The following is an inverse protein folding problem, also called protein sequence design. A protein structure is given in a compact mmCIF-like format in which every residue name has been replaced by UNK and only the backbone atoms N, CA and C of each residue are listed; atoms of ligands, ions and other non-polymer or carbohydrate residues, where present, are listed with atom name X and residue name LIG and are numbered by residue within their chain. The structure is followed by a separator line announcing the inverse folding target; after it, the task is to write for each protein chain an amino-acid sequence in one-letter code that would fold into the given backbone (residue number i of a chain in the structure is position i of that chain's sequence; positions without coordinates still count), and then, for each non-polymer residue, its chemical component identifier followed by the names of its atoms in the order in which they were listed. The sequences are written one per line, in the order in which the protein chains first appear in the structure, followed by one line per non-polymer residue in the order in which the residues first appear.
data_IF_927251003933
#
_entry.id   IF_927251003933
#
_cell.length_a   1.000
_cell.length_b   1.000
_cell.length_c   1.000
_cell.angle_alpha   90.00
_cell.angle_beta   90.00
_cell.angle_gamma   90.00
#
_symmetry.space_group_name_H-M   'P 1'
#
loop_
_entity.id
_entity.type
_entity.pdbx_description
1 polymer ?
#
# COMPACT_ATOMS: atom_id res chain seq x y z
N UNK A 1 -13.31 -19.19 -22.60
CA UNK A 1 -12.89 -18.50 -22.20
C UNK A 1 -11.18 -18.60 -21.60
N UNK A 2 -10.00 -17.73 -22.26
CA UNK A 2 -8.69 -18.21 -21.55
C UNK A 2 -8.97 -17.56 -20.17
N UNK A 3 -8.75 -18.55 -18.88
CA UNK A 3 -8.83 -17.57 -17.78
C UNK A 3 -7.45 -18.22 -16.47
N UNK A 4 -6.75 -17.68 -15.86
CA UNK A 4 -6.01 -18.46 -15.02
C UNK A 4 -6.75 -19.56 -14.68
N UNK A 5 -5.98 -20.46 -14.69
CA UNK A 5 -5.98 -21.72 -13.75
C UNK A 5 -5.48 -22.05 -12.74
N UNK A 6 -4.59 -21.13 -11.97
CA UNK A 6 -4.32 -21.30 -10.51
C UNK A 6 -4.04 -19.86 -9.88
N UNK A 7 -3.67 -19.95 -8.24
CA UNK A 7 -2.92 -18.80 -8.10
C UNK A 7 -2.01 -18.03 -8.12
N UNK A 8 -1.23 -18.81 -8.65
CA UNK A 8 -0.31 -18.72 -9.00
C UNK A 8 -0.12 -17.90 -10.44
N UNK A 9 -0.87 -18.30 -11.36
CA UNK A 9 -1.03 -17.71 -12.77
C UNK A 9 -1.78 -16.61 -12.89
N UNK A 10 -2.73 -16.49 -12.23
CA UNK A 10 -3.34 -15.26 -11.30
C UNK A 10 -2.46 -14.05 -11.05
N UNK A 11 -1.84 -14.44 -10.28
CA UNK A 11 -0.92 -13.17 -9.79
C UNK A 11 0.19 -12.60 -11.17
N UNK A 12 0.45 -13.96 -11.85
CA UNK A 12 1.42 -13.72 -12.96
C UNK A 12 0.31 -12.55 -14.21
N UNK A 13 -0.74 -13.55 -14.16
CA UNK A 13 -2.05 -13.11 -14.65
C UNK A 13 -2.20 -11.37 -14.79
N UNK A 14 -2.11 -10.65 -13.28
CA UNK A 14 -2.73 -9.32 -13.09
C UNK A 14 -1.52 -8.41 -14.10
N UNK A 15 -0.44 -8.45 -14.42
CA UNK A 15 0.76 -8.34 -14.20
C UNK A 15 0.62 -7.93 -15.76
N UNK A 16 -0.30 -9.05 -16.80
CA UNK A 16 0.00 -8.83 -18.10
C UNK A 16 -1.06 -9.31 -18.86
N UNK A 17 -2.12 -10.20 -18.30
CA UNK A 17 -3.80 -9.98 -18.98
C UNK A 17 -4.32 -9.88 -17.57
N UNK A 18 -4.66 -8.70 -16.56
CA UNK A 18 -5.49 -8.60 -15.83
C UNK A 18 -6.41 -8.95 -16.10
N UNK A 19 -7.25 -9.23 -16.99
CA UNK A 19 -8.69 -9.85 -17.46
C UNK A 19 -8.80 -10.69 -17.21
N UNK A 20 -8.22 -11.26 -18.00
CA UNK A 20 -7.79 -12.91 -17.58
C UNK A 20 -7.63 -13.79 -16.34
N UNK A 21 -6.88 -12.89 -15.54
CA UNK A 21 -6.85 -13.22 -13.49
C UNK A 21 -8.02 -12.92 -13.17
N UNK A 22 -8.52 -11.75 -13.36
CA UNK A 22 -9.96 -11.20 -12.60
C UNK A 22 -11.27 -12.42 -12.78
N UNK A 23 -11.04 -12.71 -14.71
CA UNK A 23 -11.90 -13.86 -14.70
C UNK A 23 -11.90 -15.48 -14.15
N UNK A 24 -10.59 -15.76 -13.69
CA UNK A 24 -9.86 -16.69 -13.32
C UNK A 24 -10.36 -16.64 -11.53
N UNK A 25 -10.36 -15.42 -10.69
CA UNK A 25 -10.64 -14.79 -9.55
C UNK A 25 -11.97 -15.14 -9.09
N UNK A 26 -12.66 -14.42 -9.68
CA UNK A 26 -14.40 -14.83 -10.01
C UNK A 26 -14.98 -15.83 -9.22
N UNK A 27 -14.28 -16.93 -10.44
CA UNK A 27 -14.60 -18.55 -10.09
C UNK A 27 -13.79 -18.85 -8.80
N UNK A 28 -12.96 -18.26 -8.39
CA UNK A 28 -11.71 -19.05 -7.08
C UNK A 28 -11.75 -17.98 -6.38
N UNK A 29 -12.36 -17.26 -5.95
CA UNK A 29 -12.24 -16.30 -4.81
C UNK A 29 -11.66 -16.62 -3.41
N UNK A 30 -10.86 -17.79 -3.57
CA UNK A 30 -10.14 -18.31 -2.39
C UNK A 30 -8.48 -17.73 -2.45
N UNK A 31 -8.23 -18.06 -3.60
CA UNK A 31 -6.87 -17.45 -4.12
C UNK A 31 -6.35 -16.24 -3.66
N UNK A 32 -6.74 -15.13 -3.00
CA UNK A 32 -6.23 -14.41 -2.47
C UNK A 32 -5.04 -14.54 -0.99
N UNK A 33 -5.41 -16.03 -1.08
CA UNK A 33 -4.43 -16.12 0.42
C UNK A 33 -2.87 -15.65 0.31
N UNK A 34 -2.75 -16.46 -1.36
CA UNK A 34 -1.25 -16.40 -1.76
C UNK A 34 -1.27 -14.94 -1.69
N UNK A 35 -1.30 -14.13 -2.49
CA UNK A 35 -1.53 -12.42 -2.71
C UNK A 35 -1.41 -11.87 -1.63
N UNK A 36 -2.05 -12.28 -0.31
CA UNK A 36 -2.07 -11.50 0.74
C UNK A 36 -1.03 -11.68 1.65
N UNK A 37 -0.91 -13.20 1.86
CA UNK A 37 0.69 -13.57 2.73
C UNK A 37 1.71 -12.55 1.60
N UNK A 38 1.64 -12.67 0.16
CA UNK A 38 3.24 -11.66 -0.40
C UNK A 38 2.69 -9.90 0.64
N UNK A 39 1.87 -9.71 0.41
CA UNK A 39 1.49 -8.22 0.69
C UNK A 39 2.14 -8.21 2.38
N UNK A 40 1.96 -9.08 3.13
CA UNK A 40 2.37 -9.14 4.18
C UNK A 40 3.60 -9.56 4.34
N UNK A 41 4.05 -9.93 4.05
CA UNK A 41 5.38 -10.71 4.32
C UNK A 41 6.40 -9.74 3.66
N UNK A 42 6.13 -9.08 2.17
CA UNK A 42 7.43 -8.34 1.38
C UNK A 42 7.86 -7.08 2.72
N UNK A 43 6.69 -6.25 2.94
CA UNK A 43 6.94 -4.56 3.86
C UNK A 43 7.24 -5.31 5.23
N UNK A 44 6.87 -6.53 5.33
CA UNK A 44 7.79 -7.19 7.09
C UNK A 44 9.13 -6.83 6.73
N UNK A 45 9.57 -8.03 5.60
CA UNK A 45 10.98 -8.08 5.93
C UNK A 45 11.54 -7.28 4.82
N UNK A 46 11.02 -6.02 4.08
CA UNK A 46 11.60 -4.57 4.13
C UNK A 46 12.07 -3.84 5.36
N UNK A 47 10.99 -3.98 6.44
CA UNK A 47 11.34 -3.15 7.30
C UNK A 47 11.99 -3.63 8.73
N UNK A 48 12.15 -4.67 8.84
CA UNK A 48 12.83 -5.58 9.43
C UNK A 48 14.68 -5.77 9.19
N UNK A 49 14.30 -5.58 7.51
CA UNK A 49 15.75 -5.41 7.69
C UNK A 49 16.53 -4.09 7.57
N UNK A 50 15.28 -3.16 7.70
CA UNK A 50 16.19 -1.62 7.64
C UNK A 50 16.24 -1.69 9.10
N UNK A 51 15.41 -2.11 9.83
CA UNK A 51 15.66 -1.65 11.50
C UNK A 51 16.89 -2.48 12.01
N UNK A 52 17.08 -3.44 11.36
CA UNK A 52 18.25 -4.38 12.09
C UNK A 52 19.72 -3.96 10.88
N UNK A 53 19.75 -2.79 10.62
CA UNK A 53 20.88 -2.97 9.71
C UNK A 53 21.01 -1.02 9.72
N UNK A 54 19.95 -0.35 9.97
CA UNK A 54 20.26 1.30 10.02
C UNK A 54 20.53 1.69 11.11
N UNK A 55 21.76 2.76 10.85
CA UNK A 55 22.25 3.87 12.37
C UNK A 55 21.03 4.28 12.88
N UNK A 56 20.64 3.44 14.00
CA UNK A 56 19.54 3.98 14.93
C UNK A 56 19.84 5.05 15.55
N UNK A 57 21.45 5.58 16.22
CA UNK A 57 21.31 6.70 16.85
C UNK A 57 21.03 7.98 15.54
N UNK A 58 21.55 7.70 14.04
CA UNK A 58 21.39 8.68 13.46
C UNK A 58 19.89 8.87 12.94
N UNK A 59 19.01 7.85 12.96
CA UNK A 59 17.40 7.59 12.75
C UNK A 59 16.80 9.01 13.77
N UNK A 60 17.63 8.40 15.24
CA UNK A 60 16.97 8.83 16.96
C UNK A 60 17.22 10.38 16.58
N UNK A 61 18.42 10.94 15.98
CA UNK A 61 18.86 12.50 15.32
C UNK A 61 17.52 12.99 14.78
N UNK A 62 17.61 12.02 13.13
CA UNK A 62 16.65 12.48 12.87
C UNK A 62 14.87 13.00 13.21
N UNK A 63 14.89 11.79 13.89
CA UNK A 63 13.67 12.45 14.91
C UNK A 63 13.61 13.65 15.43
N UNK A 64 14.58 13.56 16.26
CA UNK A 64 15.06 15.01 17.10
C UNK A 64 14.63 15.93 16.52
N UNK A 65 15.24 16.60 15.45
CA UNK A 65 15.59 17.62 14.47
C UNK A 65 14.43 17.47 14.31
N UNK A 66 13.20 16.53 13.66
CA UNK A 66 12.16 17.08 13.15
C UNK A 66 10.79 17.37 14.31
N UNK A 67 10.89 16.80 15.37
CA UNK A 67 10.40 17.13 17.03
C UNK A 67 10.43 18.78 17.23
N UNK A 68 11.74 19.07 16.82
CA UNK A 68 12.33 20.30 17.41
C UNK A 68 11.28 21.11 16.33
N UNK A 69 11.76 21.12 14.77
CA UNK A 69 11.19 21.93 14.09
C UNK A 69 9.43 21.54 14.09
N UNK A 70 8.65 20.58 14.79
CA UNK A 70 7.18 21.02 15.39
C UNK A 70 7.17 21.41 16.17
N UNK A 71 8.22 22.03 17.25
CA UNK A 71 8.12 22.65 18.25
C UNK A 71 7.55 22.02 19.68
N UNK A 72 8.03 20.40 19.22
CA UNK A 72 7.23 19.42 20.44
C UNK A 72 8.72 18.61 20.07
N UNK A 73 9.46 18.81 21.49
CA UNK A 73 10.43 17.94 21.73
C UNK A 73 10.14 16.49 21.91
N UNK A 74 11.17 15.71 21.60
CA UNK A 74 10.65 14.28 21.77
C UNK A 74 10.74 14.10 23.07
N UNK A 75 9.96 12.65 23.46
CA UNK A 75 9.88 12.97 25.47
C UNK A 75 11.06 11.19 25.20
N UNK A 76 11.80 11.46 26.47
CA UNK A 76 12.81 10.45 26.96
C UNK A 76 12.22 9.00 27.03
N UNK A 77 10.65 9.02 27.16
CA UNK A 77 10.54 7.82 27.33
C UNK A 77 10.55 7.17 25.77
N UNK A 78 9.85 8.45 24.73
CA UNK A 78 9.95 7.92 23.34
C UNK A 78 11.08 7.76 22.82
N UNK A 79 12.27 7.83 22.96
CA UNK A 79 13.83 7.63 22.88
C UNK A 79 14.01 6.16 23.23
N UNK A 80 13.99 6.13 24.34
CA UNK A 80 14.16 4.57 25.38
C UNK A 80 13.07 3.71 24.42
N UNK A 81 11.95 4.05 23.54
CA UNK A 81 11.77 2.67 22.52
C UNK A 81 11.84 2.97 21.31
N UNK A 82 13.19 3.72 21.06
CA UNK A 82 13.47 3.87 19.53
C UNK A 82 15.00 3.14 19.51
N UNK A 83 14.34 1.57 19.80
CA UNK A 83 15.48 0.54 19.67
C UNK A 83 15.41 0.01 18.43
N UNK A 84 16.47 -1.02 17.37
CA UNK A 84 15.69 -1.70 16.26
C UNK A 84 15.21 -3.04 16.95
N UNK A 85 14.93 -2.98 17.87
CA UNK A 85 14.15 -4.37 18.57
C UNK A 85 12.01 -3.77 18.82
N UNK A 86 12.55 -2.90 19.68
CA UNK A 86 10.92 -2.14 19.34
C UNK A 86 10.51 -1.39 18.46
N UNK A 87 11.34 -0.85 17.79
CA UNK A 87 10.73 -0.51 16.19
C UNK A 87 9.93 -1.80 15.24
N UNK A 88 11.00 -2.35 14.75
CA UNK A 88 10.33 -3.45 14.42
C UNK A 88 9.75 -4.48 14.94
N UNK A 89 9.38 -4.77 16.09
CA UNK A 89 8.32 -5.36 16.64
C UNK A 89 6.90 -4.41 16.32
N UNK A 90 7.40 -3.30 16.94
CA UNK A 90 6.14 -2.42 16.97
C UNK A 90 5.55 -2.05 15.19
N UNK A 91 6.45 -1.74 14.20
CA UNK A 91 5.98 -1.81 13.07
C UNK A 91 5.22 -2.94 12.02
N UNK A 92 6.19 -4.40 12.28
CA UNK A 92 5.63 -5.27 12.10
C UNK A 92 4.01 -5.73 12.63
N UNK A 93 3.70 -5.48 13.70
CA UNK A 93 2.72 -5.87 14.06
C UNK A 93 1.40 -4.54 14.20
N UNK A 94 1.81 -3.51 13.70
CA UNK A 94 1.16 -2.26 12.61
C UNK A 94 0.78 -2.74 11.56
N UNK A 95 1.98 -3.59 10.72
CA UNK A 95 1.34 -3.91 9.48
C UNK A 95 0.60 -5.03 9.47
N UNK A 96 0.62 -5.58 10.57
CA UNK A 96 -0.36 -6.83 10.23
C UNK A 96 -1.39 -6.94 11.05
N UNK A 97 -1.83 -5.44 11.25
CA UNK A 97 -3.14 -5.01 11.67
C UNK A 97 -3.82 -4.49 10.26
N UNK A 98 -2.86 -3.12 10.22
CA UNK A 98 -3.38 -2.18 9.35
C UNK A 98 -3.61 -3.22 7.89
N UNK A 99 -2.92 -3.57 7.23
CA UNK A 99 -3.07 -4.30 5.94
C UNK A 99 -4.00 -4.77 6.02
N UNK A 100 -4.69 -6.15 6.52
CA UNK A 100 -5.95 -6.64 6.57
C UNK A 100 -6.92 -5.70 6.20
N UNK A 101 -6.75 -4.52 7.88
CA UNK A 101 -7.85 -3.62 8.26
C UNK A 101 -8.50 -2.93 6.77
N UNK A 102 -6.97 -2.73 5.90
CA UNK A 102 -7.78 -1.85 4.56
C UNK A 102 -8.19 -2.32 3.50
N UNK A 103 -7.47 -3.92 3.41
CA UNK A 103 -8.61 -4.90 2.41
C UNK A 103 -10.08 -4.92 3.24
N UNK A 104 -10.61 -5.05 4.40
CA UNK A 104 -11.75 -5.32 4.71
C UNK A 104 -12.25 -4.35 4.46
N UNK A 105 -12.20 -3.02 4.49
CA UNK A 105 -12.43 -1.62 4.40
C UNK A 105 -12.90 -1.58 2.78
N UNK A 106 -11.98 -2.63 1.78
CA UNK A 106 -11.86 -1.99 0.13
C UNK A 106 -13.34 -3.18 -0.07
N UNK A 107 -13.31 -3.90 0.73
CA UNK A 107 -14.33 -5.36 0.29
C UNK A 107 -15.47 -4.71 1.13
N UNK A 108 -15.90 -4.34 2.16
CA UNK A 108 -17.18 -3.64 2.65
C UNK A 108 -17.67 -2.57 1.50
N UNK A 109 -16.68 -1.78 1.40
CA UNK A 109 -16.94 -1.01 0.58
C UNK A 109 -17.78 -1.11 -0.33
N UNK A 110 -17.14 -2.09 -1.57
CA UNK A 110 -17.47 -2.29 -2.72
C UNK A 110 -18.65 -3.17 -2.63
N UNK A 111 -18.50 -4.24 -1.64
CA UNK A 111 -20.44 -5.30 -1.03
C UNK A 111 -21.50 -3.99 -1.14
N UNK A 112 -20.65 -3.33 -0.46
CA UNK A 112 -22.40 -2.16 -0.27
C UNK A 112 -22.13 -1.59 -1.70
N UNK A 113 -21.29 -0.93 -2.51
CA UNK A 113 -21.70 -0.23 -3.49
C UNK A 113 -22.11 -1.64 -4.39
N UNK A 114 -22.06 -2.20 -4.63
CA UNK A 114 -22.69 -3.66 -4.94
C UNK A 114 -24.05 -3.79 -4.56
N UNK A 115 -24.48 -4.02 -3.31
CA UNK A 115 -26.30 -4.25 -3.07
C UNK A 115 -26.83 -3.05 -3.60
N UNK A 116 -26.02 -1.78 -3.37
CA UNK A 116 -27.05 -0.45 -3.68
C UNK A 116 -27.23 0.09 -5.22
N UNK A 117 -26.18 -0.31 -6.01
CA UNK A 117 -25.98 0.28 -7.26
C UNK A 117 -25.62 -0.92 -8.19
N UNK A 118 -25.26 -2.15 -8.23
CA UNK A 118 -24.84 -3.05 -8.88
C UNK A 118 -25.65 -4.05 -9.53
N UNK A 119 -26.18 -4.15 -8.22
CA UNK A 119 -26.90 -5.87 -8.39
C UNK A 119 -26.48 -7.11 -8.55
N UNK A 120 -25.28 -7.02 -8.10
CA UNK A 120 -24.38 -8.39 -8.88
C UNK A 120 -24.62 -9.42 -7.35
N UNK A 121 -24.54 -10.80 -8.07
CA UNK A 121 -24.50 -11.71 -7.08
C UNK A 121 -23.15 -12.03 -6.21
N UNK A 122 -22.24 -11.32 -6.21
CA UNK A 122 -21.01 -11.32 -5.38
C UNK A 122 -20.96 -10.80 -3.99
N UNK A 123 -20.40 -11.85 -3.14
CA UNK A 123 -20.44 -11.67 -1.82
C UNK A 123 -19.28 -10.95 -1.37
N UNK A 124 -18.95 -10.67 -0.32
CA UNK A 124 -17.58 -10.04 0.57
C UNK A 124 -16.33 -10.49 0.20
N UNK A 125 -16.24 -11.73 -0.11
CA UNK A 125 -14.99 -12.98 -0.60
C UNK A 125 -14.56 -12.15 -1.78
N UNK A 126 -15.46 -12.35 -2.64
CA UNK A 126 -15.12 -11.89 -4.31
C UNK A 126 -14.18 -10.55 -4.11
N UNK A 127 -15.14 -9.27 -3.46
CA UNK A 127 -14.37 -8.32 -3.22
C UNK A 127 -12.75 -8.27 -2.53
N UNK A 128 -12.91 -8.36 -1.34
CA UNK A 128 -11.73 -8.99 -0.51
C UNK A 128 -10.47 -9.79 -1.68
N UNK A 129 -11.09 -10.24 -2.82
CA UNK A 129 -9.99 -11.01 -3.19
C UNK A 129 -9.61 -10.39 -4.53
N UNK A 130 -10.54 -9.62 -4.95
CA UNK A 130 -10.41 -8.34 -5.82
C UNK A 130 -9.43 -7.31 -5.37
N UNK A 131 -9.73 -6.90 -4.09
CA UNK A 131 -8.74 -5.97 -3.63
C UNK A 131 -7.46 -5.87 -3.54
N UNK A 132 -7.55 -7.36 -2.90
CA UNK A 132 -6.37 -7.91 -2.74
C UNK A 132 -5.08 -8.06 -4.17
N UNK A 133 -5.47 -8.99 -4.87
CA UNK A 133 -4.82 -8.94 -6.42
C UNK A 133 -5.21 -7.48 -6.81
N UNK A 134 -5.80 -6.57 -6.73
CA UNK A 134 -5.71 -4.79 -7.40
C UNK A 134 -4.44 -4.44 -6.65
N UNK A 135 -4.32 -4.81 -5.36
CA UNK A 135 -2.95 -4.48 -4.98
C UNK A 135 -1.57 -5.24 -4.89
N UNK A 136 -1.34 -5.99 -6.05
CA UNK A 136 -0.50 -7.16 -6.12
C UNK A 136 0.93 -5.94 -6.90
N UNK A 137 0.90 -4.75 -7.44
CA UNK A 137 1.68 -4.01 -8.44
C UNK A 137 2.74 -3.68 -6.82
N UNK A 138 2.15 -3.36 -5.63
CA UNK A 138 2.69 -2.76 -4.54
C UNK A 138 3.91 -3.93 -3.97
N UNK A 139 3.87 -5.69 -4.34
CA UNK A 139 4.49 -6.41 -4.28
C UNK A 139 5.97 -6.00 -4.57
N UNK A 140 6.40 -5.18 -6.07
CA UNK A 140 6.97 -4.71 -6.98
C UNK A 140 7.87 -3.49 -6.34
N UNK A 141 7.20 -2.57 -5.68
CA UNK A 141 7.66 -1.55 -4.63
C UNK A 141 8.42 -2.04 -3.82
N UNK A 142 8.18 -2.73 -2.94
CA UNK A 142 8.62 -3.43 -1.85
C UNK A 142 9.75 -3.97 -1.98
N UNK A 143 9.53 -5.05 -3.01
CA UNK A 143 10.82 -5.79 -3.45
C UNK A 143 11.85 -4.76 -3.97
N UNK A 144 11.53 -3.38 -4.55
CA UNK A 144 12.66 -2.54 -5.17
C UNK A 144 13.09 -1.87 -4.34
N UNK A 145 12.47 -1.45 -3.23
CA UNK A 145 12.95 -0.53 -1.64
C UNK A 145 13.60 -1.69 -1.47
N UNK A 146 13.50 -2.84 -0.97
CA UNK A 146 14.66 -3.78 -0.03
C UNK A 146 15.87 -3.90 -0.68
N UNK A 147 15.63 -4.32 -2.51
CA UNK A 147 17.08 -4.12 -3.32
C UNK A 147 17.49 -2.63 -2.96
N UNK A 148 17.35 -1.55 -3.30
CA UNK A 148 17.77 -0.33 -2.85
C UNK A 148 18.60 -0.50 -1.50
N UNK A 149 17.41 -0.52 -0.91
CA UNK A 149 17.99 -0.39 0.66
C UNK A 149 19.52 -1.29 0.48
N UNK A 150 19.32 -2.40 0.24
CA UNK A 150 20.66 -3.49 0.28
C UNK A 150 21.49 -3.09 -0.53
N UNK A 151 21.99 -2.02 -1.66
CA UNK A 151 22.85 -1.77 -2.20
C UNK A 151 22.88 -0.30 -2.14
N UNK A 152 22.58 0.38 -1.05
CA UNK A 152 22.65 1.78 -1.46
C UNK A 152 24.27 1.87 -0.36
N UNK A 153 24.78 1.51 -0.05
CA UNK A 153 26.28 1.51 0.81
C UNK A 153 25.78 2.30 2.16
N UNK A 154 24.95 3.10 2.27
CA UNK A 154 24.49 3.21 3.63
C UNK A 154 23.46 3.07 4.48
N UNK A 155 24.20 3.09 5.83
CA UNK A 155 23.36 2.76 6.71
C UNK A 155 22.28 3.89 7.66
N UNK A 156 23.03 5.08 6.98
CA UNK A 156 22.00 6.59 7.11
C UNK A 156 21.00 7.09 6.04
N UNK A 157 19.78 6.15 5.61
CA UNK A 157 19.05 6.63 4.53
C UNK A 157 17.60 6.52 5.81
N UNK A 158 17.03 7.07 5.35
CA UNK A 158 15.50 7.36 5.99
C UNK A 158 14.46 6.19 5.63
N UNK A 159 13.37 5.98 5.72
CA UNK A 159 12.71 5.04 5.12
C UNK A 159 12.00 5.89 4.11
N UNK A 160 11.55 7.08 3.93
CA UNK A 160 11.32 7.82 2.87
C UNK A 160 11.93 8.05 1.78
N UNK A 161 13.44 7.64 2.17
CA UNK A 161 14.12 7.68 1.08
C UNK A 161 14.49 6.09 0.32
N UNK A 162 14.09 5.71 1.06
CA UNK A 162 14.11 3.86 0.53
C UNK A 162 12.70 3.55 -0.04
N UNK A 163 11.46 4.50 0.22
CA UNK A 163 10.39 4.64 -0.66
C UNK A 163 10.45 5.49 -1.79
N UNK A 164 12.05 5.31 -2.73
CA UNK A 164 12.30 6.16 -3.86
C UNK A 164 11.08 6.33 -4.79
N UNK A 165 9.71 6.08 -4.96
CA UNK A 165 8.95 6.27 -6.22
C UNK A 165 7.69 7.04 -5.78
N UNK A 166 8.02 7.64 -4.56
CA UNK A 166 7.00 8.63 -4.06
C UNK A 166 6.90 9.58 -4.81
N UNK A 167 6.16 10.34 -5.08
CA UNK A 167 5.96 11.80 -5.48
C UNK A 167 6.83 13.03 -5.07
N UNK A 168 6.96 12.53 -3.39
CA UNK A 168 8.21 13.61 -2.79
C UNK A 168 9.70 13.05 -2.62
N UNK A 169 9.91 11.62 -3.23
CA UNK A 169 11.26 11.68 -3.79
C UNK A 169 12.00 12.06 -5.28
N UNK A 170 10.66 11.84 -6.16
CA UNK A 170 11.15 12.37 -7.27
C UNK A 170 10.64 13.96 -8.39
N UNK A 171 9.83 14.81 -7.02
CA UNK A 171 9.62 15.61 -7.29
C UNK A 171 9.54 16.76 -6.42
N UNK A 172 8.93 16.89 -4.96
CA UNK A 172 9.10 17.84 -4.14
C UNK A 172 10.29 17.86 -3.24
N UNK A 173 11.06 16.45 -3.06
CA UNK A 173 11.98 16.47 -2.16
C UNK A 173 11.74 17.11 -1.15
N UNK A 174 10.52 17.35 0.10
CA UNK A 174 9.88 18.31 1.13
C UNK A 174 11.07 16.98 1.94
N UNK A 175 11.69 17.88 3.34
CA UNK A 175 12.09 17.20 4.16
C UNK A 175 11.46 16.14 5.30
N UNK A 176 12.06 15.75 5.93
CA UNK A 176 10.85 14.43 7.09
C UNK A 176 10.81 15.60 8.20
N UNK A 177 9.55 15.85 8.43
CA UNK A 177 8.69 16.43 9.72
C UNK A 177 7.60 17.69 8.96
N UNK A 178 8.02 17.63 7.28
CA UNK A 178 7.23 18.71 7.02
C UNK A 178 5.61 17.57 6.43
N UNK A 179 4.60 18.78 6.70
CA UNK A 179 3.12 18.54 6.37
C UNK A 179 3.10 17.43 5.50
N UNK A 180 3.31 18.30 4.43
CA UNK A 180 3.20 17.82 3.04
C UNK A 180 4.28 16.30 2.30
N UNK A 181 5.49 16.53 3.04
CA UNK A 181 6.14 14.99 2.99
C UNK A 181 5.63 13.61 3.46
N UNK A 182 4.43 13.54 3.84
CA UNK A 182 4.26 12.11 4.22
C UNK A 182 2.66 11.85 3.24
N UNK A 183 2.31 13.13 2.89
CA UNK A 183 1.17 13.62 1.63
C UNK A 183 1.67 12.89 0.34
N UNK A 184 3.22 14.12 -0.02
CA UNK A 184 3.63 13.22 -1.59
C UNK A 184 4.43 12.23 -0.99
N UNK A 185 4.11 11.41 -0.17
CA UNK A 185 5.12 10.52 0.09
C UNK A 185 4.38 9.23 -0.35
N UNK A 186 2.82 9.04 0.06
CA UNK A 186 1.89 8.72 -0.38
C UNK A 186 1.19 8.43 -2.08
N UNK A 187 1.66 8.93 -2.46
CA UNK A 187 1.26 9.45 -3.66
C UNK A 187 2.43 8.43 -4.81
N UNK A 188 2.52 7.33 -5.18
CA UNK A 188 3.30 6.93 -5.68
C UNK A 188 2.55 6.04 -7.34
N UNK A 189 3.80 5.86 -8.42
CA UNK A 189 2.59 4.86 -9.86
C UNK A 189 2.33 3.83 -9.74
N UNK A 190 2.29 3.45 -8.43
CA UNK A 190 2.12 2.43 -7.69
C UNK A 190 0.49 2.20 -7.48
N UNK A 191 -0.07 3.34 -7.04
CA UNK A 191 -1.22 3.77 -6.34
C UNK A 191 -2.24 3.99 -8.04
N UNK A 192 -1.77 4.41 -8.46
CA UNK A 192 -2.62 4.61 -9.83
C UNK A 192 -2.45 2.80 -10.80
N UNK A 193 -1.67 2.22 -10.74
CA UNK A 193 -1.15 0.61 -11.52
C UNK A 193 -2.52 0.34 -10.51
N UNK A 194 -2.82 0.37 -9.38
CA UNK A 194 -4.23 -0.30 -8.41
C UNK A 194 -5.11 0.42 -8.65
N UNK A 195 -5.69 1.49 -8.72
CA UNK A 195 -6.88 2.14 -9.41
C UNK A 195 -6.85 1.38 -10.56
N UNK A 196 -6.26 1.67 -11.78
CA UNK A 196 -6.65 1.13 -13.31
C UNK A 196 -6.43 -0.50 -13.24
N UNK A 197 -6.09 -1.42 -12.34
CA UNK A 197 -6.68 -2.67 -11.82
C UNK A 197 -7.83 -2.92 -11.27
N UNK A 198 -7.80 -1.81 -9.85
CA UNK A 198 -9.65 -2.21 -9.53
C UNK A 198 -10.61 -2.05 -10.39
N UNK A 199 -10.32 -1.00 -11.07
CA UNK A 199 -11.21 -0.59 -12.36
C UNK A 199 -11.36 -1.45 -13.78
N UNK A 200 -10.45 -2.53 -13.69
CA UNK A 200 -10.40 -3.58 -14.62
C UNK A 200 -11.38 -4.79 -14.24
N UNK A 201 -10.99 -4.78 -13.04
CA UNK A 201 -11.72 -6.02 -11.90
C UNK A 201 -13.35 -5.46 -12.13
N UNK A 202 -13.43 -4.30 -11.88
CA UNK A 202 -14.82 -4.53 -11.53
C UNK A 202 -15.39 -4.61 -12.31
N UNK A 203 -14.90 -3.55 -13.46
CA UNK A 203 -15.21 -3.63 -15.08
C UNK A 203 -15.60 -5.08 -15.65
N UNK A 204 -15.22 -5.89 -15.45
CA UNK A 204 -14.84 -7.22 -16.13
C UNK A 204 -15.94 -8.17 -15.36
N UNK A 205 -16.12 -8.17 -13.74
CA UNK A 205 -17.16 -8.66 -13.13
C UNK A 205 -18.71 -8.17 -13.39
N UNK A 206 -18.81 -7.31 -13.55
CA UNK A 206 -20.15 -6.12 -13.71
C UNK A 206 -20.74 -6.09 -14.52
N UNK A 207 -19.36 -5.77 -15.75
CA UNK A 207 -20.20 -5.49 -17.26
C UNK A 207 -20.08 -4.28 -17.62
N UNK A 208 -20.30 -3.63 -16.75
CA UNK A 208 -20.46 -1.79 -16.76
C UNK A 208 -19.21 -1.24 -17.63
N UNK A 209 -20.03 0.32 -18.12
CA UNK A 209 -18.93 1.25 -18.74
C UNK A 209 -17.77 1.39 -17.76
N UNK A 210 -16.81 1.35 -18.81
CA UNK A 210 -15.41 2.09 -18.06
C UNK A 210 -15.67 2.60 -16.67
N UNK A 211 -15.94 4.41 -17.36
CA UNK A 211 -16.00 5.45 -16.65
C UNK A 211 -16.91 4.79 -15.25
N UNK A 212 -17.88 4.20 -15.45
CA UNK A 212 -18.28 3.72 -14.10
C UNK A 212 -17.48 3.11 -13.09
N UNK A 213 -17.01 1.78 -13.82
CA UNK A 213 -16.02 1.24 -12.78
C UNK A 213 -14.83 2.29 -12.50
N UNK A 214 -14.53 3.02 -13.39
CA UNK A 214 -13.19 4.22 -12.89
C UNK A 214 -13.76 5.11 -11.70
N UNK A 215 -15.18 5.51 -11.65
CA UNK A 215 -15.80 6.16 -10.56
C UNK A 215 -15.76 5.55 -9.04
N UNK A 216 -16.32 4.60 -9.42
CA UNK A 216 -16.37 3.52 -8.34
C UNK A 216 -14.89 3.19 -7.48
N UNK A 217 -13.80 2.94 -8.02
CA UNK A 217 -12.39 2.34 -7.87
C UNK A 217 -12.04 4.13 -7.23
N UNK A 218 -12.03 4.89 -7.77
CA UNK A 218 -11.60 6.30 -7.45
C UNK A 218 -12.42 7.01 -5.97
N UNK A 219 -13.40 6.85 -6.19
CA UNK A 219 -13.75 7.61 -4.94
C UNK A 219 -13.49 7.16 -3.38
N UNK A 220 -12.85 5.69 -2.77
CA UNK A 220 -12.37 6.23 -1.62
C UNK A 220 -10.78 7.07 -2.31
N UNK A 221 -10.39 6.69 -2.93
CA UNK A 221 -9.06 7.75 -3.04
C UNK A 221 -9.37 9.40 -2.91
N UNK A 222 -10.57 9.96 -3.87
CA UNK A 222 -10.50 11.39 -3.38
C UNK A 222 -11.29 11.66 -2.12
N UNK A 223 -11.99 10.98 -1.71
CA UNK A 223 -12.24 11.52 -0.56
C UNK A 223 -11.02 11.37 0.67
N UNK A 224 -10.09 10.27 1.03
CA UNK A 224 -9.17 10.31 1.98
C UNK A 224 -8.22 11.39 1.02
N UNK A 225 -8.06 11.04 -0.19
CA UNK A 225 -6.48 12.15 -0.52
C UNK A 225 -7.10 13.58 -0.35
N UNK A 226 -8.38 13.77 -0.73
CA UNK A 226 -8.96 15.41 -0.74
C UNK A 226 -8.84 15.91 0.75
N UNK A 227 -9.33 15.04 1.70
CA UNK A 227 -9.64 15.35 3.14
C UNK A 227 -7.78 15.60 3.72
N UNK A 228 -7.00 14.92 3.58
CA UNK A 228 -5.92 14.77 3.25
C UNK A 228 -5.12 16.28 2.63
N UNK A 229 -5.11 16.09 1.58
CA UNK A 229 -4.19 17.22 1.17
C UNK A 229 -4.75 18.66 1.93
N UNK A 230 -5.68 18.91 1.83
CA UNK A 230 -6.15 20.26 3.21
C UNK A 230 -5.26 20.19 4.09
N UNK A 231 -5.20 19.38 5.36
CA UNK A 231 -4.11 19.32 6.18
C UNK A 231 -2.46 19.67 5.48
N UNK A 232 -2.37 18.89 4.67
CA UNK A 232 -0.93 19.06 4.19
C UNK A 232 -0.58 20.13 3.64
N UNK A 233 -1.28 21.23 3.02
CA UNK A 233 -1.27 22.40 2.54
C UNK A 233 -1.93 23.71 2.71
N UNK A 234 -3.12 23.53 3.60
CA UNK A 234 -3.76 24.29 4.34
C UNK A 234 -3.42 24.98 5.68
#
# INVERSE_FOLDING_TARGET
MNQSTSAFSALIDVFVDPKKAFEGLDANPGWFWMVFILIIVTPMALTTYYFQTVDIAWLVGQAETAAEAAGTPLPEEAKAFMTAGAMTATTAIGQLIIIPVIFVIWAVYLNLVNKFTMNDTRGFKNWFSLSIFAAAPNLLASIAALVYFMVSGTNQISLEDVQFFSANSLITHYPTGHSAATFMGSITPFMFWNIALMTIGIKAWTKRSFMKSLMISLAPYIVIYGAWSYSAFG
#
